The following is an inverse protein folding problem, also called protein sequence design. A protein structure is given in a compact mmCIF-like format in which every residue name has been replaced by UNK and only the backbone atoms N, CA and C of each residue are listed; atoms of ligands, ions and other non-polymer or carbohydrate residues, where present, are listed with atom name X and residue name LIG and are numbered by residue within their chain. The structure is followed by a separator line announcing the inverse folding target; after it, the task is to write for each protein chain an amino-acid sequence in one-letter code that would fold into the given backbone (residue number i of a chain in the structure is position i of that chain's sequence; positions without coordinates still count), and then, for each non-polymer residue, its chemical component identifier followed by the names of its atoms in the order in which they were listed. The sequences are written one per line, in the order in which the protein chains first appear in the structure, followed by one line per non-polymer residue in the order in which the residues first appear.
data_IF_847079449110
#
_entry.id   IF_847079449110
#
_cell.length_a   1.000
_cell.length_b   1.000
_cell.length_c   1.000
_cell.angle_alpha   90.00
_cell.angle_beta   90.00
_cell.angle_gamma   90.00
#
_symmetry.space_group_name_H-M   'P 1'
#
loop_
_entity.id
_entity.type
_entity.pdbx_description
1 polymer ?
#
# COMPACT_ATOMS: atom_id res chain seq x y z
N UNK A 1 -18.86 -9.38 -4.53
CA UNK A 1 -18.61 -9.83 -2.82
C UNK A 1 -19.01 -8.86 -1.59
N UNK A 2 -19.74 -9.24 -0.69
CA UNK A 2 -20.67 -8.17 0.17
C UNK A 2 -19.98 -6.82 0.19
N UNK A 3 -18.75 -6.70 -0.23
CA UNK A 3 -17.70 -5.26 -0.17
C UNK A 3 -18.39 -4.57 -1.03
N UNK A 4 -18.18 -5.40 -2.62
CA UNK A 4 -18.59 -5.11 -3.57
C UNK A 4 -19.86 -4.63 -3.59
N UNK A 5 -21.10 -5.23 -3.24
CA UNK A 5 -22.25 -4.49 -3.40
C UNK A 5 -22.89 -3.34 -1.89
N UNK A 6 -21.93 -3.33 -0.81
CA UNK A 6 -21.96 -2.27 -0.30
C UNK A 6 -21.42 -1.24 -0.57
N UNK A 7 -20.03 -1.26 -1.80
CA UNK A 7 -20.08 0.06 -2.36
C UNK A 7 -20.82 0.16 -3.83
N UNK A 8 -21.67 -0.45 -4.29
CA UNK A 8 -22.86 0.06 -5.21
C UNK A 8 -23.63 0.68 -4.65
N UNK A 9 -23.83 0.19 -3.50
CA UNK A 9 -25.24 0.86 -2.96
C UNK A 9 -24.76 2.21 -2.04
N UNK A 10 -23.77 2.48 -1.91
CA UNK A 10 -23.12 3.86 -1.30
C UNK A 10 -23.28 4.19 -3.13
N UNK A 11 -22.90 4.00 -3.94
CA UNK A 11 -22.52 4.93 -4.84
C UNK A 11 -24.52 5.26 -5.88
N UNK A 12 -25.45 4.25 -5.59
CA UNK A 12 -26.32 4.71 -5.66
C UNK A 12 -27.69 5.66 -4.73
N UNK A 13 -26.50 5.65 -3.39
CA UNK A 13 -27.27 6.27 -2.45
C UNK A 13 -26.42 7.62 -3.10
N UNK A 14 -25.32 7.65 -3.18
CA UNK A 14 -25.03 9.42 -3.66
C UNK A 14 -25.40 9.91 -4.95
N UNK A 15 -25.92 9.29 -5.64
CA UNK A 15 -26.86 9.02 -7.45
C UNK A 15 -27.88 10.21 -6.77
N UNK A 16 -28.55 9.56 -5.90
CA UNK A 16 -29.94 9.85 -5.50
C UNK A 16 -29.93 11.45 -4.64
N UNK A 17 -28.72 11.16 -3.62
CA UNK A 17 -28.48 12.41 -2.46
C UNK A 17 -28.32 13.42 -3.89
N UNK A 18 -27.32 13.45 -4.86
CA UNK A 18 -27.23 14.50 -5.57
C UNK A 18 -28.27 14.70 -6.28
N UNK A 19 -29.31 14.02 -7.21
CA UNK A 19 -30.24 14.33 -7.63
C UNK A 19 -31.35 15.06 -7.13
N UNK A 20 -31.49 15.15 -5.36
CA UNK A 20 -32.06 15.61 -4.53
C UNK A 20 -31.41 16.90 -4.79
N UNK A 21 -30.17 17.03 -4.61
CA UNK A 21 -29.30 18.68 -4.39
C UNK A 21 -29.36 19.47 -5.34
N UNK A 22 -29.85 18.57 -6.59
CA UNK A 22 -29.88 19.13 -7.97
C UNK A 22 -31.54 19.70 -8.75
N UNK A 23 -32.60 19.45 -6.99
CA UNK A 23 -33.59 19.49 -7.26
C UNK A 23 -34.83 18.52 -8.80
N UNK A 24 -33.77 17.61 -9.28
CA UNK A 24 -34.19 16.84 -10.23
C UNK A 24 -35.22 15.67 -9.73
N UNK A 25 -35.04 15.26 -7.49
CA UNK A 25 -35.71 14.10 -7.65
C UNK A 25 -36.07 15.05 -6.24
N UNK A 26 -37.70 14.47 -6.06
CA UNK A 26 -38.29 15.75 -4.99
C UNK A 26 -38.78 14.75 -3.88
N UNK A 27 -38.34 13.44 -3.55
CA UNK A 27 -38.82 12.66 -2.61
C UNK A 27 -37.63 12.42 -1.82
N UNK A 28 -37.90 11.75 -0.99
CA UNK A 28 -36.45 10.89 -0.05
C UNK A 28 -35.72 10.05 -0.53
N UNK A 29 -34.85 9.53 -0.52
CA UNK A 29 -33.46 8.43 -1.21
C UNK A 29 -34.21 7.16 -1.30
N UNK A 30 -34.43 6.30 -2.76
CA UNK A 30 -35.58 5.39 -2.20
C UNK A 30 -34.10 4.23 -1.52
N UNK A 31 -33.30 4.24 -1.61
CA UNK A 31 -32.49 3.34 -0.80
C UNK A 31 -31.66 3.65 1.04
N UNK A 32 -32.54 5.04 1.71
CA UNK A 32 -31.81 5.12 2.50
C UNK A 32 -32.28 4.55 3.22
N UNK A 33 -33.53 3.52 3.60
CA UNK A 33 -33.61 2.65 4.90
C UNK A 33 -32.80 1.10 4.38
N UNK A 34 -31.81 1.00 2.92
CA UNK A 34 -31.26 -0.49 2.61
C UNK A 34 -29.99 -0.76 3.66
N UNK A 35 -30.33 -1.79 4.56
CA UNK A 35 -28.85 -1.76 4.70
C UNK A 35 -27.71 -2.34 4.07
N UNK A 36 -26.36 -2.20 4.46
CA UNK A 36 -25.32 -2.52 4.29
C UNK A 36 -25.08 -3.87 4.43
N UNK A 37 -24.82 -4.84 3.58
CA UNK A 37 -24.53 -6.31 4.06
C UNK A 37 -23.30 -6.00 5.43
N UNK A 38 -23.62 -7.05 6.27
CA UNK A 38 -22.50 -7.12 7.30
C UNK A 38 -20.97 -7.90 6.66
N UNK A 39 -19.66 -7.07 6.87
CA UNK A 39 -18.90 -7.61 6.59
C UNK A 39 -17.66 -7.51 7.84
N UNK A 40 -17.16 -8.72 7.92
CA UNK A 40 -16.62 -9.59 8.97
C UNK A 40 -14.75 -8.40 8.49
N UNK A 41 -14.44 -8.00 9.83
CA UNK A 41 -13.12 -7.41 9.49
C UNK A 41 -12.24 -8.30 8.76
N UNK A 42 -11.11 -8.22 8.13
CA UNK A 42 -10.15 -8.86 7.55
C UNK A 42 -8.98 -9.02 8.88
N UNK A 43 -8.72 -9.71 9.13
CA UNK A 43 -7.37 -9.58 10.36
C UNK A 43 -6.09 -9.13 9.63
N UNK A 44 -6.05 -7.89 10.11
CA UNK A 44 -4.59 -7.90 9.97
C UNK A 44 -3.11 -8.47 10.15
N UNK A 45 -2.34 -8.83 9.39
CA UNK A 45 -1.34 -9.70 9.48
C UNK A 45 0.49 -9.01 9.43
N UNK A 46 0.74 -8.69 10.18
CA UNK A 46 2.47 -8.39 10.36
C UNK A 46 3.47 -9.45 10.25
N UNK A 47 4.48 -9.01 9.97
CA UNK A 47 5.72 -9.90 10.40
C UNK A 47 6.34 -9.85 11.76
N UNK A 48 6.78 -10.97 11.97
CA UNK A 48 7.58 -10.95 13.59
C UNK A 48 8.91 -10.40 12.98
N UNK A 49 9.88 -10.06 14.40
CA UNK A 49 11.77 -9.99 13.29
C UNK A 49 12.41 -11.14 12.47
N UNK A 50 11.49 -12.57 12.92
CA UNK A 50 12.45 -13.60 12.19
C UNK A 50 11.81 -13.62 10.95
N UNK A 51 10.56 -13.37 10.70
CA UNK A 51 9.64 -13.24 9.28
C UNK A 51 10.66 -12.26 8.93
N UNK A 52 10.69 -11.13 9.12
CA UNK A 52 11.39 -10.18 8.43
C UNK A 52 12.86 -10.60 7.81
N UNK A 53 13.63 -10.86 8.55
CA UNK A 53 15.13 -11.37 8.14
C UNK A 53 14.52 -12.51 7.25
N UNK A 54 13.61 -13.50 7.43
CA UNK A 54 13.91 -14.56 6.93
C UNK A 54 13.19 -14.00 5.66
N UNK A 55 12.22 -13.44 5.14
CA UNK A 55 11.99 -12.41 3.79
C UNK A 55 13.36 -11.41 3.33
N UNK A 56 14.07 -10.60 3.86
CA UNK A 56 15.19 -10.15 3.83
C UNK A 56 15.98 -10.92 2.68
N UNK A 57 16.30 -12.35 3.96
CA UNK A 57 17.32 -13.37 3.47
C UNK A 57 16.96 -13.44 2.15
N UNK A 58 15.40 -14.07 1.47
CA UNK A 58 14.99 -14.48 0.14
C UNK A 58 14.86 -13.09 -0.96
N UNK A 59 14.82 -11.96 -0.41
CA UNK A 59 14.88 -11.03 -1.31
C UNK A 59 16.58 -10.50 -1.83
N UNK A 60 17.28 -10.92 -1.13
CA UNK A 60 19.18 -11.10 -1.28
C UNK A 60 19.33 -12.06 -1.82
N UNK A 61 18.54 -12.92 -2.21
CA UNK A 61 19.00 -14.38 -2.87
C UNK A 61 17.69 -14.35 -4.52
N UNK A 62 17.10 -13.18 -4.53
CA UNK A 62 15.83 -13.06 -5.72
C UNK A 62 17.38 -12.25 -6.88
N UNK A 63 17.07 -12.72 -7.85
CA UNK A 63 18.08 -12.35 -9.08
C UNK A 63 17.54 -10.46 -9.76
N UNK A 64 16.68 -10.31 -8.87
CA UNK A 64 15.81 -8.78 -9.13
C UNK A 64 16.59 -7.54 -7.71
N UNK A 65 17.71 -7.10 -8.63
CA UNK A 65 18.25 -6.38 -7.63
C UNK A 65 17.78 -4.90 -6.78
N UNK A 66 16.53 -4.58 -6.78
CA UNK A 66 15.55 -3.36 -6.97
C UNK A 66 14.60 -4.04 -5.30
N UNK A 67 14.70 -5.42 -5.55
CA UNK A 67 13.84 -6.06 -4.80
C UNK A 67 14.12 -5.71 -2.89
N UNK A 68 15.31 -5.92 -2.44
CA UNK A 68 15.84 -5.74 -1.08
C UNK A 68 15.75 -4.31 -1.14
N UNK A 69 15.93 -3.07 -1.69
CA UNK A 69 15.38 -2.03 -1.55
C UNK A 69 14.30 -1.36 -1.15
N UNK A 70 13.24 -1.79 -1.98
CA UNK A 70 12.13 -1.46 -2.03
C UNK A 70 11.30 -2.02 -0.77
N UNK A 71 11.40 -3.37 -0.34
CA UNK A 71 10.86 -3.91 1.31
C UNK A 71 11.72 -3.28 2.34
N UNK A 72 12.86 -2.88 2.48
CA UNK A 72 13.41 -2.20 3.17
C UNK A 72 13.06 -0.94 3.96
N UNK A 73 12.50 -0.36 2.18
CA UNK A 73 11.68 1.18 2.64
C UNK A 73 10.13 0.78 3.36
N UNK A 74 9.97 -0.39 2.40
CA UNK A 74 8.13 -0.15 2.85
C UNK A 74 8.22 -0.61 4.66
N UNK A 75 8.94 -1.63 5.15
CA UNK A 75 9.26 -1.95 6.70
C UNK A 75 10.08 -0.63 7.30
N UNK A 76 10.66 0.43 6.85
CA UNK A 76 11.58 1.67 7.27
C UNK A 76 10.59 2.96 7.84
N UNK A 77 9.61 2.81 6.67
CA UNK A 77 8.42 4.17 6.33
C UNK A 77 7.40 3.92 6.20
N UNK A 78 6.64 2.66 6.38
CA UNK A 78 4.94 2.17 6.51
C UNK A 78 4.79 2.53 5.06
N UNK A 79 5.52 2.81 3.83
CA UNK A 79 5.03 2.83 2.73
C UNK A 79 4.09 2.06 2.41
N UNK A 80 3.30 2.23 0.84
CA UNK A 80 2.60 1.02 0.28
C UNK A 80 3.55 0.44 -0.40
N UNK A 81 3.47 -0.66 -0.63
CA UNK A 81 4.45 -0.95 -2.24
C UNK A 81 4.65 -0.01 -3.02
N UNK A 82 3.15 -0.17 -3.80
CA UNK A 82 3.23 1.35 -5.07
C UNK A 82 3.75 2.53 -4.72
N UNK A 83 3.90 3.23 -3.44
CA UNK A 83 4.62 4.63 -3.09
C UNK A 83 6.12 3.86 -3.25
N UNK A 84 6.91 3.00 -2.51
CA UNK A 84 7.98 2.49 -2.39
C UNK A 84 8.66 2.60 -3.80
N UNK A 85 7.89 1.51 -4.90
CA UNK A 85 8.47 0.73 -6.09
C UNK A 85 8.22 2.08 -6.81
N UNK A 86 7.43 3.21 -7.10
CA UNK A 86 7.29 4.30 -8.01
C UNK A 86 8.53 5.21 -7.27
N UNK A 87 9.22 5.13 -6.16
CA UNK A 87 9.82 6.46 -5.50
C UNK A 87 10.86 7.00 -6.30
N UNK A 88 10.55 7.90 -7.03
CA UNK A 88 11.75 8.90 -7.59
C UNK A 88 12.68 9.59 -6.98
N UNK A 89 13.49 10.11 -7.75
CA UNK A 89 14.71 10.77 -7.14
C UNK A 89 14.50 12.23 -6.65
N UNK A 90 13.90 12.86 -7.54
CA UNK A 90 13.03 14.05 -6.65
C UNK A 90 12.22 13.69 -5.09
N UNK A 91 11.94 12.68 -5.16
CA UNK A 91 11.14 12.43 -3.82
C UNK A 91 12.29 11.61 -2.49
N UNK A 92 13.61 11.51 -3.09
CA UNK A 92 14.66 11.39 -2.13
C UNK A 92 15.52 12.73 -1.43
N UNK A 93 15.65 12.85 -0.39
CA UNK A 93 16.40 13.37 -0.10
C UNK A 93 17.28 13.23 1.09
N UNK A 94 18.61 13.93 1.51
CA UNK A 94 19.49 13.60 2.67
C UNK A 94 18.61 12.52 3.86
N UNK A 95 18.70 11.71 4.26
CA UNK A 95 18.18 10.52 5.06
C UNK A 95 16.52 11.08 5.20
N UNK A 96 16.12 11.05 4.53
CA UNK A 96 14.40 11.46 4.31
C UNK A 96 13.81 11.30 3.00
N UNK A 97 12.72 10.36 3.21
CA UNK A 97 11.56 10.29 1.79
C UNK A 97 10.28 10.91 1.55
N UNK A 98 10.03 11.79 1.21
CA UNK A 98 8.91 12.14 0.68
C UNK A 98 7.53 11.82 -0.58
N UNK A 99 6.63 11.19 0.38
CA UNK A 99 5.66 10.64 -0.62
C UNK A 99 4.85 11.59 -1.23
N UNK A 100 4.11 11.83 -2.37
CA UNK A 100 3.60 12.79 -3.12
C UNK A 100 2.27 12.10 -3.41
N UNK A 101 1.44 12.88 -4.04
CA UNK A 101 0.14 11.82 -4.26
C UNK A 101 -0.28 10.57 -3.86
N UNK A 102 -0.57 10.62 -2.37
CA UNK A 102 -0.95 9.74 -1.54
C UNK A 102 -2.59 10.26 -1.50
N UNK A 103 -3.17 8.10 -1.43
CA UNK A 103 -4.70 8.48 -1.37
C UNK A 103 -5.37 9.64 -0.87
N UNK A 104 -4.47 10.42 0.06
CA UNK A 104 -5.68 11.48 1.00
C UNK A 104 -4.94 13.07 0.21
N UNK A 105 -4.21 12.81 -0.35
CA UNK A 105 -3.45 14.38 -1.78
C UNK A 105 -2.57 14.89 -0.74
N UNK A 106 -2.13 14.39 0.50
CA UNK A 106 -1.13 15.08 1.74
C UNK A 106 0.19 14.66 1.44
N UNK A 107 1.13 15.64 1.07
CA UNK A 107 2.55 15.23 1.14
C UNK A 107 2.58 14.82 2.07
N UNK A 108 3.68 13.56 2.50
CA UNK A 108 4.27 13.42 4.08
C UNK A 108 5.69 13.08 3.63
N UNK A 109 6.71 13.38 5.05
CA UNK A 109 7.98 13.14 4.49
C UNK A 109 8.18 12.42 5.68
N UNK A 110 8.73 11.40 5.78
CA UNK A 110 9.27 10.28 6.40
C UNK A 110 10.67 10.44 6.23
N UNK A 111 11.16 10.24 7.85
CA UNK A 111 13.04 10.47 8.23
C UNK A 111 13.31 8.58 7.56
N UNK A 112 14.41 8.06 7.16
CA UNK A 112 14.86 6.98 7.22
C UNK A 112 16.58 7.24 7.57
N UNK A 113 16.96 6.33 8.22
CA UNK A 113 18.76 5.67 8.56
C UNK A 113 19.39 5.99 7.69
N UNK A 114 20.55 6.37 7.84
CA UNK A 114 22.09 6.86 7.01
C UNK A 114 22.31 5.86 6.25
N UNK A 115 21.96 4.32 6.75
CA UNK A 115 22.45 3.09 6.05
C UNK A 115 21.69 3.16 5.14
N UNK A 116 20.03 2.96 5.22
CA UNK A 116 19.34 2.83 4.46
C UNK A 116 19.11 3.65 3.33
N UNK A 117 19.45 5.31 3.58
CA UNK A 117 19.90 6.28 2.61
C UNK A 117 20.82 6.08 1.36
N UNK A 118 21.84 5.66 2.49
CA UNK A 118 23.42 5.21 1.44
C UNK A 118 23.27 4.12 0.52
N UNK A 119 22.18 2.95 0.79
CA UNK A 119 21.89 1.77 0.16
C UNK A 119 21.43 1.78 -0.97
N UNK A 120 20.80 3.19 -1.13
CA UNK A 120 19.84 3.62 -2.08
C UNK A 120 20.52 4.24 -3.80
N UNK A 121 20.06 4.18 -4.80
CA UNK A 121 20.74 4.47 -5.96
C UNK A 121 20.79 6.11 -5.88
N UNK A 122 21.52 6.59 -6.48
CA UNK A 122 21.95 7.67 -6.01
C UNK A 122 22.10 8.65 -7.71
N UNK A 123 22.75 7.70 -8.41
CA UNK A 123 23.10 8.16 -9.78
C UNK A 123 21.47 8.41 -11.21
N UNK A 124 20.50 7.85 -10.36
CA UNK A 124 19.36 7.75 -11.50
C UNK A 124 18.66 9.24 -11.19
N UNK A 125 18.19 9.78 -12.39
CA UNK A 125 16.91 11.14 -12.87
C UNK A 125 15.91 10.99 -12.53
N UNK A 126 15.60 9.34 -12.39
CA UNK A 126 13.52 9.08 -12.55
C UNK A 126 13.44 8.50 -11.50
N UNK A 127 12.51 7.37 -12.00
CA UNK A 127 12.57 6.41 -10.61
C UNK A 127 13.56 5.25 -10.34
N UNK A 128 13.39 5.31 -8.93
CA UNK A 128 15.00 4.80 -8.72
C UNK A 128 15.01 2.88 -8.72
N UNK A 129 13.21 2.54 -8.86
CA UNK A 129 13.30 0.53 -9.20
C UNK A 129 12.49 0.70 -10.31
N UNK A 130 13.32 -0.38 -11.17
CA UNK A 130 11.86 -1.28 -11.53
C UNK A 130 10.23 -1.86 -11.03
N UNK A 131 9.77 -2.32 -11.63
CA UNK A 131 8.67 -2.96 -11.37
C UNK A 131 9.02 -4.35 -10.54
N UNK A 132 9.41 -4.48 -9.62
CA UNK A 132 9.27 -5.75 -8.67
C UNK A 132 8.69 -6.22 -8.35
N UNK A 133 7.13 -6.11 -7.86
CA UNK A 133 6.12 -6.23 -7.43
C UNK A 133 6.13 -8.23 -7.63
N UNK A 134 5.98 -8.19 -8.71
CA UNK A 134 6.04 -9.84 -9.29
C UNK A 134 7.08 -11.18 -8.35
N UNK A 135 8.55 -10.41 -8.50
CA UNK A 135 9.72 -11.07 -7.74
C UNK A 135 9.52 -10.63 -5.91
N UNK A 136 8.79 -9.73 -5.37
CA UNK A 136 8.64 -9.77 -3.89
C UNK A 136 7.64 -10.45 -3.80
N UNK A 137 6.32 -10.85 -4.64
CA UNK A 137 5.33 -12.13 -4.20
C UNK A 137 6.10 -13.73 -4.18
N UNK A 138 6.99 -13.66 -5.37
CA UNK A 138 7.99 -14.85 -5.09
C UNK A 138 8.62 -15.01 -4.28
N UNK A 139 9.46 -13.58 -3.42
CA UNK A 139 10.30 -14.08 -2.64
C UNK A 139 9.51 -14.77 -1.54
N UNK A 140 7.91 -13.96 -0.95
CA UNK A 140 7.42 -13.88 0.44
C UNK A 140 6.98 -15.85 0.09
N UNK A 141 6.45 -16.29 -1.07
CA UNK A 141 6.00 -17.49 -1.19
C UNK A 141 7.13 -18.82 -0.96
N UNK A 142 8.51 -18.24 -1.51
CA UNK A 142 9.37 -19.13 -0.83
C UNK A 142 9.57 -19.67 0.61
N UNK A 143 9.16 -17.99 1.58
CA UNK A 143 9.42 -17.77 2.98
C UNK A 143 8.78 -18.93 3.78
N UNK A 144 7.23 -19.07 3.45
CA UNK A 144 6.18 -20.09 3.64
C UNK A 144 5.36 -19.30 4.49
N UNK A 145 5.67 -17.91 4.65
CA UNK A 145 4.80 -16.99 5.33
C UNK A 145 3.36 -16.83 4.96
N UNK A 146 2.83 -17.46 5.70
CA UNK A 146 0.76 -17.59 5.23
C UNK A 146 0.44 -16.21 5.89
N UNK A 147 -0.18 -15.94 4.40
CA UNK A 147 -0.77 -14.47 5.16
C UNK A 147 -2.57 -14.25 4.40
N UNK A 148 -3.18 -13.39 4.80
CA UNK A 148 -4.78 -13.71 5.09
C UNK A 148 -4.59 -12.96 3.26
N UNK A 149 -5.90 -13.12 2.58
CA UNK A 149 -5.75 -12.93 1.58
C UNK A 149 -6.26 -11.26 1.21
N UNK A 150 -5.23 -10.97 0.10
CA UNK A 150 -5.61 -9.31 0.01
C UNK A 150 -4.41 -8.85 0.78
N UNK A 151 -3.42 -8.86 1.71
CA UNK A 151 -2.65 -8.39 2.61
C UNK A 151 -1.07 -8.23 2.33
N UNK A 152 -1.05 -9.23 0.74
CA UNK A 152 0.33 -9.16 0.50
C UNK A 152 0.63 -7.88 0.41
N UNK A 153 0.46 -7.44 -0.22
CA UNK A 153 0.96 -5.70 -0.22
C UNK A 153 1.09 -4.66 0.88
N UNK A 154 0.61 -4.96 1.42
CA UNK A 154 0.00 -4.50 3.46
C UNK A 154 0.87 -4.83 4.52
N UNK A 155 1.27 -6.11 4.31
CA UNK A 155 1.75 -6.82 5.37
C UNK A 155 2.99 -5.92 5.89
N UNK A 156 3.97 -5.43 5.36
CA UNK A 156 5.37 -4.75 5.92
C UNK A 156 4.55 -3.24 5.78
N UNK A 157 3.81 -2.32 5.42
CA UNK A 157 3.30 -1.26 5.69
C UNK A 157 2.80 -1.41 7.53
N UNK A 158 1.97 -2.71 7.41
CA UNK A 158 1.08 -3.37 8.76
C UNK A 158 2.42 -3.35 9.68
N UNK A 159 3.58 -4.13 9.44
CA UNK A 159 4.57 -4.20 10.10
C UNK A 159 5.28 -3.20 10.82
N UNK A 160 5.15 -2.06 9.86
CA UNK A 160 6.00 -0.67 10.17
C UNK A 160 5.25 -0.25 11.67
N UNK A 161 4.05 -0.29 11.41
CA UNK A 161 2.97 0.85 12.12
C UNK A 161 2.81 0.06 14.05
#
# INVERSE_FOLDING_TARGET
SPRTLNLELAYFRAVFNELNRLGEWKGENPLKNMRPFRTEEMEMAWLTHDQISQLLGECKRHDHPDLEPVVRICLATGARWSEAESLRKSQLAKYKITYTNTKGRKNRTVPISKELYESLPHDKKGRLFSDCYGAFRSALERTGIGLPAGQLTHVLRHTFA
#
